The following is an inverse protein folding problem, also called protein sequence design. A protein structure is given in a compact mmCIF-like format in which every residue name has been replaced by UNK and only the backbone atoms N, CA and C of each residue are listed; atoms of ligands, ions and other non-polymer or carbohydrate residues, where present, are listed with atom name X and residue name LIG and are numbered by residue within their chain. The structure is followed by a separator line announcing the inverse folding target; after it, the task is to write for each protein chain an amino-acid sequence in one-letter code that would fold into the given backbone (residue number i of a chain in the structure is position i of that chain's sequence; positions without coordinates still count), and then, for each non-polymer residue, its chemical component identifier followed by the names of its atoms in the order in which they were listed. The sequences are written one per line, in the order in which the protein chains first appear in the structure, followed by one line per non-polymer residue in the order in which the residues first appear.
data_IF_777868471799
#
_entry.id   IF_777868471799
#
_cell.length_a   1.000
_cell.length_b   1.000
_cell.length_c   1.000
_cell.angle_alpha   90.00
_cell.angle_beta   90.00
_cell.angle_gamma   90.00
#
_symmetry.space_group_name_H-M   'P 1'
#
loop_
_entity.id
_entity.type
_entity.pdbx_description
1 polymer ?
#
# COMPACT_ATOMS: atom_id res chain seq x y z
N UNK A 1 -14.24 -33.27 13.23
CA UNK A 1 -14.66 -31.44 14.04
C UNK A 1 -13.26 -31.30 13.69
N UNK A 2 -11.94 -31.33 12.97
CA UNK A 2 -10.71 -30.91 13.44
C UNK A 2 -10.84 -29.78 12.28
N UNK A 3 -11.46 -30.06 11.37
CA UNK A 3 -11.20 -28.47 10.06
C UNK A 3 -11.77 -27.28 10.63
N UNK A 4 -12.32 -26.80 11.57
CA UNK A 4 -13.21 -25.29 11.81
C UNK A 4 -11.88 -25.10 12.85
N UNK A 5 -11.36 -25.40 13.62
CA UNK A 5 -10.24 -25.45 14.47
C UNK A 5 -9.23 -24.73 13.93
N UNK A 6 -8.93 -25.40 12.85
CA UNK A 6 -7.28 -25.05 12.34
C UNK A 6 -8.04 -24.08 11.67
N UNK A 7 -9.27 -23.45 10.87
CA UNK A 7 -9.21 -21.81 10.38
C UNK A 7 -8.99 -21.36 11.05
N UNK A 8 -9.24 -21.01 12.46
CA UNK A 8 -9.74 -19.72 13.28
C UNK A 8 -8.46 -19.70 13.86
N UNK A 9 -7.68 -20.78 14.31
CA UNK A 9 -6.37 -20.73 14.83
C UNK A 9 -5.56 -19.48 13.49
N UNK A 10 -5.28 -20.14 11.79
CA UNK A 10 -4.55 -19.19 11.21
C UNK A 10 -5.59 -17.76 11.05
N UNK A 11 -6.66 -17.92 11.28
CA UNK A 11 -7.26 -16.18 11.35
C UNK A 11 -6.64 -15.26 12.37
N UNK A 12 -6.90 -16.22 13.80
CA UNK A 12 -5.98 -15.60 15.08
C UNK A 12 -4.70 -15.46 14.42
N UNK A 13 -3.80 -15.67 13.67
CA UNK A 13 -2.41 -15.57 13.49
C UNK A 13 -2.34 -14.23 12.63
N UNK A 14 -3.63 -14.69 11.24
CA UNK A 14 -3.26 -13.19 10.48
C UNK A 14 -3.48 -12.36 11.36
N UNK A 15 -4.69 -12.10 11.98
CA UNK A 15 -4.92 -10.77 12.42
C UNK A 15 -3.78 -9.93 13.74
N UNK A 16 -3.30 -11.25 14.26
CA UNK A 16 -1.88 -10.77 15.06
C UNK A 16 -0.86 -9.37 14.66
N UNK A 17 -0.86 -9.73 13.42
CA UNK A 17 -0.04 -9.36 12.70
C UNK A 17 -0.30 -7.63 12.26
N UNK A 18 1.02 -6.95 12.49
CA UNK A 18 1.09 -4.84 12.77
C UNK A 18 0.37 -5.07 11.05
N UNK A 19 -0.78 -4.93 11.03
CA UNK A 19 -1.28 -4.43 9.77
C UNK A 19 -1.67 -2.92 9.73
N UNK A 20 -1.32 -2.19 8.99
CA UNK A 20 -1.66 -0.45 8.48
C UNK A 20 -2.86 -0.34 9.11
N UNK A 21 -3.37 1.19 9.54
CA UNK A 21 -4.52 0.93 9.63
C UNK A 21 -4.20 2.95 9.43
N UNK A 22 -5.03 3.07 8.27
CA UNK A 22 -4.97 4.18 7.68
C UNK A 22 -6.40 5.10 8.21
N UNK A 23 -6.91 6.96 8.69
CA UNK A 23 -7.57 7.20 8.84
C UNK A 23 -8.25 8.41 8.02
N UNK A 24 -9.28 8.25 7.46
CA UNK A 24 -9.81 9.60 6.70
C UNK A 24 -10.89 10.59 7.49
N UNK A 25 -10.75 11.66 7.69
CA UNK A 25 -11.76 12.42 7.96
C UNK A 25 -12.55 13.28 6.93
N UNK A 26 -13.48 13.44 7.28
CA UNK A 26 -14.85 13.76 6.06
C UNK A 26 -14.25 15.50 6.16
N UNK A 27 -14.55 15.93 5.34
CA UNK A 27 -14.29 17.83 4.73
C UNK A 27 -15.39 18.15 6.26
N UNK A 28 -16.35 17.68 6.43
CA UNK A 28 -16.92 18.48 8.03
C UNK A 28 -17.34 17.16 8.88
N UNK A 29 -17.35 17.70 10.10
CA UNK A 29 -17.34 17.02 10.93
C UNK A 29 -18.76 15.76 10.90
N UNK A 30 -19.70 16.55 10.40
CA UNK A 30 -21.08 15.45 9.80
C UNK A 30 -20.72 14.21 8.86
N UNK A 31 -19.72 14.49 7.99
CA UNK A 31 -19.51 13.44 7.44
C UNK A 31 -18.56 12.46 7.95
N UNK A 32 -18.18 12.54 9.11
CA UNK A 32 -18.11 11.26 10.26
C UNK A 32 -16.32 10.83 9.77
N UNK A 33 -16.22 9.45 9.91
CA UNK A 33 -14.50 9.42 10.06
C UNK A 33 -14.60 7.96 9.22
N UNK A 34 -13.65 7.47 8.42
CA UNK A 34 -13.45 5.94 7.52
C UNK A 34 -12.01 5.55 8.08
N UNK A 35 -11.87 4.51 8.63
CA UNK A 35 -10.45 3.63 8.51
C UNK A 35 -10.73 2.91 7.60
N UNK A 36 -9.20 2.29 7.10
CA UNK A 36 -9.18 1.10 6.02
C UNK A 36 -8.16 0.35 6.55
N UNK A 37 -7.60 -0.95 6.30
CA UNK A 37 -6.22 -1.34 6.25
C UNK A 37 -5.47 -1.44 4.61
N UNK A 38 -4.52 -0.12 4.94
CA UNK A 38 -3.60 -0.01 3.79
C UNK A 38 -3.48 -1.43 2.85
N UNK A 39 -3.31 -2.56 3.37
CA UNK A 39 -2.97 -3.90 2.66
C UNK A 39 -3.97 -4.44 2.20
N UNK A 40 -5.37 -4.24 2.48
CA UNK A 40 -6.58 -4.79 1.98
C UNK A 40 -7.29 -4.49 1.44
N UNK A 41 -7.48 -3.69 0.32
CA UNK A 41 -8.57 -3.36 -0.69
C UNK A 41 -9.72 -3.74 -0.27
N UNK A 42 -10.79 -2.82 0.34
CA UNK A 42 -12.35 -2.61 0.47
C UNK A 42 -12.14 -3.34 1.95
N UNK A 43 -11.07 -3.62 2.64
CA UNK A 43 -11.21 -3.59 4.30
C UNK A 43 -11.83 -2.16 4.79
N UNK A 44 -13.14 -1.44 5.29
CA UNK A 44 -13.59 -0.52 5.08
C UNK A 44 -14.52 -0.37 6.26
N UNK A 45 -14.42 0.59 7.37
CA UNK A 45 -15.35 0.57 8.23
C UNK A 45 -15.54 2.53 8.41
N UNK A 46 -17.04 3.01 9.20
CA UNK A 46 -16.67 3.88 8.94
C UNK A 46 -17.89 4.10 10.72
N UNK A 47 -17.31 5.28 11.11
CA UNK A 47 -17.74 6.27 12.17
C UNK A 47 -18.17 7.56 12.26
N UNK A 48 -19.07 7.68 13.19
CA UNK A 48 -18.68 9.25 13.79
C UNK A 48 -18.20 9.76 14.22
N UNK A 49 -17.22 8.75 14.85
CA UNK A 49 -15.75 9.41 15.61
C UNK A 49 -14.44 8.11 15.07
N UNK A 50 -13.29 8.80 15.40
CA UNK A 50 -12.24 8.02 15.00
C UNK A 50 -12.04 7.21 15.98
N UNK A 51 -12.48 7.22 17.20
CA UNK A 51 -12.81 5.95 18.39
C UNK A 51 -13.97 4.93 17.75
N UNK A 52 -14.88 5.69 16.58
CA UNK A 52 -15.51 4.76 16.22
C UNK A 52 -15.62 3.66 15.40
N UNK A 53 -15.05 4.12 14.45
CA UNK A 53 -14.21 3.47 13.22
C UNK A 53 -13.11 2.70 13.09
N UNK A 54 -12.01 2.42 14.36
CA UNK A 54 -11.23 2.06 15.26
C UNK A 54 -11.85 0.76 15.55
N UNK A 55 -12.81 0.95 16.27
CA UNK A 55 -13.65 -0.04 17.45
C UNK A 55 -14.18 -1.27 16.13
N UNK A 56 -14.92 -0.59 14.81
CA UNK A 56 -15.63 -1.26 14.01
C UNK A 56 -14.31 -1.95 13.29
N UNK A 57 -13.22 -1.63 13.28
CA UNK A 57 -11.84 -1.64 11.39
C UNK A 57 -11.57 -3.77 12.50
N UNK A 58 -11.54 -4.00 13.14
CA UNK A 58 -11.36 -5.08 13.83
C UNK A 58 -12.40 -6.45 13.42
N UNK A 59 -13.76 -5.84 13.55
CA UNK A 59 -14.92 -6.62 13.04
C UNK A 59 -14.23 -6.92 11.69
N UNK A 60 -14.21 -5.79 10.85
CA UNK A 60 -14.12 -5.64 9.11
C UNK A 60 -12.96 -6.80 8.95
N UNK A 61 -11.87 -6.43 9.87
CA UNK A 61 -10.64 -7.63 9.15
C UNK A 61 -11.12 -8.50 9.34
N UNK A 62 -11.91 -9.34 10.57
CA UNK A 62 -11.96 -10.50 10.83
C UNK A 62 -12.86 -11.16 9.63
N UNK A 63 -13.76 -10.33 9.15
CA UNK A 63 -14.88 -10.76 8.51
C UNK A 63 -14.08 -10.72 6.62
N UNK A 64 -13.10 -9.55 6.44
CA UNK A 64 -12.73 -10.03 5.39
C UNK A 64 -11.58 -11.10 5.21
N UNK A 65 -10.59 -11.28 6.44
CA UNK A 65 -9.63 -12.57 6.30
C UNK A 65 -10.78 -13.59 6.28
N UNK A 66 -11.46 -13.98 6.88
CA UNK A 66 -11.95 -15.14 6.77
C UNK A 66 -13.00 -15.52 5.49
N UNK A 67 -13.50 -14.64 4.91
CA UNK A 67 -13.84 -14.32 3.40
C UNK A 67 -13.14 -15.18 2.57
N UNK A 68 -11.45 -14.53 2.56
CA UNK A 68 -10.55 -14.62 1.78
C UNK A 68 -10.35 -16.32 2.00
N UNK A 69 -9.94 -16.63 3.47
CA UNK A 69 -9.44 -17.80 3.56
C UNK A 69 -10.73 -19.30 3.20
N UNK A 70 -12.02 -18.50 3.22
CA UNK A 70 -13.27 -20.06 3.05
C UNK A 70 -13.04 -19.94 1.44
N UNK A 71 -12.66 -19.23 0.56
CA UNK A 71 -12.37 -18.98 -0.95
C UNK A 71 -10.74 -19.64 -1.39
N UNK A 72 -10.22 -20.16 -0.80
CA UNK A 72 -8.42 -20.40 -0.51
C UNK A 72 -7.68 -18.98 -1.19
N UNK A 73 -8.21 -17.91 -1.24
CA UNK A 73 -7.92 -17.01 -1.17
C UNK A 73 -6.51 -16.32 -0.59
N UNK A 74 -5.35 -15.77 -1.01
CA UNK A 74 -4.36 -14.90 -0.27
C UNK A 74 -5.04 -13.88 0.36
N UNK A 75 -4.35 -13.77 2.01
CA UNK A 75 -5.00 -12.43 2.37
C UNK A 75 -3.08 -12.00 2.03
N UNK A 76 -3.21 -10.56 2.13
CA UNK A 76 -1.92 -9.84 2.45
C UNK A 76 -1.19 -9.88 3.38
N UNK A 77 0.09 -9.74 3.51
CA UNK A 77 0.83 -9.54 4.40
C UNK A 77 1.42 -7.78 4.58
N UNK A 78 1.48 -7.87 5.88
CA UNK A 78 1.59 -6.17 6.43
C UNK A 78 2.70 -5.51 5.52
N UNK A 79 2.40 -4.18 5.18
CA UNK A 79 3.45 -3.34 4.51
C UNK A 79 4.82 -3.38 5.59
N UNK A 80 5.63 -4.33 4.90
CA UNK A 80 7.18 -3.80 5.65
C UNK A 80 7.11 -1.90 5.92
N UNK A 81 7.63 -1.91 7.01
CA UNK A 81 8.36 -0.79 7.38
C UNK A 81 9.89 -0.94 6.40
N UNK A 82 9.84 0.26 5.66
CA UNK A 82 11.00 0.34 5.14
C UNK A 82 12.01 1.35 5.70
N UNK A 83 13.00 0.74 5.96
CA UNK A 83 13.87 1.23 6.53
C UNK A 83 14.49 2.59 4.92
N UNK A 84 14.57 3.94 5.29
CA UNK A 84 15.03 4.53 4.36
C UNK A 84 16.58 4.62 3.78
N UNK A 85 17.53 3.74 4.50
CA UNK A 85 18.91 3.45 4.20
C UNK A 85 19.00 2.12 3.29
N UNK A 86 19.29 2.29 2.23
CA UNK A 86 19.95 1.36 1.52
C UNK A 86 21.58 1.38 1.34
N UNK A 87 22.46 0.39 1.56
CA UNK A 87 24.09 0.08 1.17
C UNK A 87 23.89 -1.45 0.33
N UNK A 88 24.13 0.00 -0.49
CA UNK A 88 24.94 -1.01 -2.14
C UNK A 88 25.89 -0.52 -2.52
N UNK A 89 26.63 -1.88 -3.05
CA UNK A 89 27.97 -1.64 -3.78
C UNK A 89 28.05 -1.28 -5.38
N UNK A 90 28.59 -0.43 -5.86
CA UNK A 90 28.60 0.42 -7.00
C UNK A 90 30.03 0.35 -7.26
N UNK A 91 29.80 -0.39 -9.05
CA UNK A 91 30.98 -0.20 -9.55
C UNK A 91 31.63 1.45 -9.76
N UNK A 92 32.97 1.01 -9.69
CA UNK A 92 33.81 2.44 -9.41
C UNK A 92 33.56 3.35 -10.39
N UNK A 93 33.34 3.15 -11.97
CA UNK A 93 32.55 3.90 -12.52
C UNK A 93 31.72 4.91 -12.61
N UNK A 94 30.52 4.22 -12.31
CA UNK A 94 29.11 4.19 -11.64
C UNK A 94 29.59 5.69 -10.61
N UNK A 95 30.17 5.14 -9.74
CA UNK A 95 30.34 5.49 -8.44
C UNK A 95 30.97 7.32 -9.06
N UNK A 96 31.77 7.18 -9.60
CA UNK A 96 32.51 8.62 -9.91
C UNK A 96 31.96 9.54 -11.02
N UNK A 97 30.73 8.68 -11.68
CA UNK A 97 29.92 9.54 -12.24
C UNK A 97 28.40 9.88 -12.14
N UNK A 98 27.88 9.08 -10.59
CA UNK A 98 27.38 9.66 -10.01
C UNK A 98 27.80 10.92 -8.92
N UNK A 99 28.78 10.76 -8.82
CA UNK A 99 29.67 11.78 -7.91
C UNK A 99 29.93 13.34 -8.72
N UNK A 100 30.37 12.93 -10.10
CA UNK A 100 30.46 14.26 -10.40
C UNK A 100 29.47 15.28 -10.75
N UNK A 101 27.90 14.44 -11.02
CA UNK A 101 26.45 14.89 -11.23
C UNK A 101 26.14 15.63 -10.03
N UNK A 102 26.40 15.15 -9.26
CA UNK A 102 25.74 15.60 -7.53
C UNK A 102 26.79 16.80 -7.29
N UNK A 103 27.98 16.84 -8.11
CA UNK A 103 29.05 18.27 -6.97
C UNK A 103 28.39 19.04 -8.56
N UNK A 104 28.04 18.96 -9.85
CA UNK A 104 27.39 20.00 -10.81
C UNK A 104 26.55 20.22 -10.31
N UNK A 105 25.37 19.71 -9.69
CA UNK A 105 23.88 20.07 -9.26
C UNK A 105 24.02 20.67 -7.74
N UNK A 106 25.05 21.05 -7.10
CA UNK A 106 25.37 20.89 -5.97
C UNK A 106 25.29 20.69 -4.72
N UNK A 107 24.54 19.19 -4.96
CA UNK A 107 23.94 18.65 -3.96
C UNK A 107 24.89 17.43 -3.24
N UNK A 108 24.50 16.84 -2.33
CA UNK A 108 25.56 15.58 -1.52
C UNK A 108 24.95 14.56 -2.98
N UNK A 109 26.04 13.06 -2.58
CA UNK A 109 25.87 12.16 -3.75
C UNK A 109 24.45 11.17 -2.93
N UNK A 110 23.90 11.01 -1.95
CA UNK A 110 22.86 10.84 -1.08
C UNK A 110 21.94 11.54 -1.73
N UNK A 111 21.81 12.71 -2.17
CA UNK A 111 20.31 13.48 -2.42
C UNK A 111 20.60 13.56 -3.31
N UNK A 112 21.37 13.18 -4.37
CA UNK A 112 21.52 12.87 -5.78
C UNK A 112 20.51 11.84 -5.99
N UNK A 113 21.30 10.45 -5.36
CA UNK A 113 20.85 9.37 -5.51
C UNK A 113 19.34 9.21 -4.97
N UNK A 114 18.94 9.91 -4.03
CA UNK A 114 17.60 9.82 -3.65
C UNK A 114 16.35 10.79 -4.79
N UNK A 115 16.72 11.63 -5.48
CA UNK A 115 15.82 12.48 -6.36
C UNK A 115 16.15 11.20 -7.68
N UNK A 116 17.12 11.33 -8.04
CA UNK A 116 17.06 9.83 -9.12
C UNK A 116 15.94 8.86 -9.30
N UNK A 117 16.11 8.66 -7.78
CA UNK A 117 15.12 7.55 -7.36
C UNK A 117 13.56 7.89 -7.24
N UNK A 118 13.61 8.72 -6.63
CA UNK A 118 11.89 9.51 -6.73
C UNK A 118 11.70 9.61 -8.50
N UNK A 119 12.46 10.26 -9.46
CA UNK A 119 12.07 10.31 -10.80
C UNK A 119 12.32 9.08 -11.52
N UNK A 120 12.77 8.08 -11.52
CA UNK A 120 12.40 7.15 -11.89
C UNK A 120 11.69 5.96 -11.28
N UNK A 121 11.28 6.36 -10.22
CA UNK A 121 9.85 5.62 -9.30
C UNK A 121 8.43 6.36 -9.94
N UNK A 122 8.70 8.19 -9.85
CA UNK A 122 7.34 8.57 -10.25
C UNK A 122 6.93 8.76 -9.18
N UNK A 123 5.31 9.97 -8.95
CA UNK A 123 4.58 10.22 -7.81
C UNK A 123 3.94 8.95 -7.53
N UNK A 124 3.12 8.43 -6.51
CA UNK A 124 2.11 7.43 -6.64
C UNK A 124 1.01 7.95 -6.88
N UNK A 125 1.00 9.46 -7.11
CA UNK A 125 -0.83 10.10 -7.92
C UNK A 125 -0.10 10.05 -9.30
N UNK A 126 0.95 10.21 -9.93
CA UNK A 126 1.54 9.74 -11.54
C UNK A 126 0.85 8.11 -11.93
N UNK A 127 1.66 7.57 -10.96
CA UNK A 127 1.65 5.66 -11.16
C UNK A 127 0.07 5.06 -11.26
N UNK A 128 -0.89 6.39 -10.25
CA UNK A 128 -2.36 5.86 -10.42
C UNK A 128 -3.30 6.49 -11.61
N UNK A 129 -2.36 7.67 -12.13
CA UNK A 129 -2.87 8.26 -13.36
C UNK A 129 -2.87 7.35 -14.37
N UNK A 130 -1.33 6.70 -14.45
CA UNK A 130 -0.62 6.28 -15.77
C UNK A 130 -1.81 4.45 -15.86
N UNK A 131 -2.22 4.15 -14.67
CA UNK A 131 -2.59 2.78 -14.61
C UNK A 131 -4.14 2.89 -14.79
N UNK A 132 -4.66 4.20 -14.61
CA UNK A 132 -6.15 4.54 -14.71
C UNK A 132 -6.01 4.97 -16.29
N UNK A 133 -5.42 5.48 -16.96
CA UNK A 133 -5.33 5.84 -18.39
C UNK A 133 -5.22 3.96 -19.24
N UNK A 134 -4.11 3.34 -18.78
CA UNK A 134 -3.99 2.22 -19.37
C UNK A 134 -5.31 1.30 -19.21
N UNK A 135 -5.99 0.89 -18.30
CA UNK A 135 -7.48 0.73 -18.15
C UNK A 135 -8.38 1.46 -18.79
N UNK A 136 -8.33 2.82 -18.85
CA UNK A 136 -9.32 3.46 -20.02
C UNK A 136 -9.32 2.96 -21.64
N UNK A 137 -7.79 2.99 -22.06
CA UNK A 137 -7.42 2.61 -23.19
C UNK A 137 -8.11 0.98 -23.83
N UNK A 138 -8.33 -0.05 -22.91
CA UNK A 138 -8.41 -1.45 -23.28
C UNK A 138 -9.84 -1.51 -23.23
N UNK A 139 -10.66 -0.70 -24.21
CA UNK A 139 -11.78 -0.72 -24.87
C UNK A 139 -11.51 -1.60 -25.91
N UNK A 140 -12.09 -2.85 -26.74
CA UNK A 140 -12.34 -3.25 -27.39
C UNK A 140 -13.16 -2.32 -28.72
N UNK A 141 -12.42 -1.89 -30.00
CA UNK A 141 -13.76 -1.10 -30.88
C UNK A 141 -14.56 -2.13 -31.11
N UNK A 142 -15.68 -1.93 -30.97
CA UNK A 142 -16.82 -2.66 -31.45
C UNK A 142 -16.49 -2.71 -33.06
N UNK A 143 -16.62 -3.61 -33.45
CA UNK A 143 -17.11 -3.82 -35.06
C UNK A 143 -18.08 -3.70 -35.49
N UNK A 144 -18.84 -2.70 -35.74
CA UNK A 144 -19.71 -1.99 -36.50
C UNK A 144 -19.50 -3.44 -37.69
N UNK A 145 -21.23 -3.94 -37.96
CA UNK A 145 -21.35 -4.88 -38.57
C UNK A 145 -22.49 -3.81 -39.41
#
# INVERSE_FOLDING_TARGET
MTKRRASNEKLDEILRRPYTIEIEYGETPEEGVAAYVAEWPGCITAGATREEALARIGDAMRDWAAARLARRQRVAEPLKEYGGTIVTRLPRSLHRDAEKRAEHEGVSLNQWVATTLARAIGSPAEVRRSKARARAGTRPRRRAS
#
